data_IF_282114439187
#
_entry.id   IF_282114439187
#
_cell.length_a   1.000
_cell.length_b   1.000
_cell.length_c   1.000
_cell.angle_alpha   90.00
_cell.angle_beta   90.00
_cell.angle_gamma   90.00
#
_symmetry.space_group_name_H-M   'P 1'
#
loop_
_entity.id
_entity.type
_entity.pdbx_description
1 polymer ?
#
# COMPACT_ATOMS: atom_id res chain seq x y z
N UNK A 1 8.63 25.49 15.73
CA UNK A 1 7.46 25.72 15.96
C UNK A 1 6.46 25.22 16.80
N UNK A 2 5.60 25.46 17.54
CA UNK A 2 4.54 24.51 18.49
C UNK A 2 3.47 24.49 17.63
N UNK A 3 2.93 22.97 17.64
CA UNK A 3 1.41 23.34 17.69
C UNK A 3 0.40 22.93 18.30
N UNK A 4 -0.69 22.33 18.38
CA UNK A 4 -1.81 22.28 19.21
C UNK A 4 -2.96 21.44 18.33
N UNK A 5 -3.31 20.67 18.58
CA UNK A 5 -4.30 19.69 18.43
C UNK A 5 -5.30 19.10 19.25
N UNK A 6 -6.39 18.61 19.47
CA UNK A 6 -7.40 18.07 20.09
C UNK A 6 -7.54 16.42 19.07
N UNK A 7 -7.67 15.34 20.16
CA UNK A 7 -7.36 14.19 19.97
C UNK A 7 -8.20 13.44 20.74
N UNK A 8 -9.07 11.91 19.93
CA UNK A 8 -9.42 11.56 21.04
C UNK A 8 -8.78 10.91 21.72
N UNK A 9 -8.91 10.61 23.16
CA UNK A 9 -8.61 9.90 24.19
C UNK A 9 -7.99 8.79 24.02
N UNK A 10 -9.07 8.06 23.45
CA UNK A 10 -8.42 6.47 22.62
C UNK A 10 -7.49 6.48 21.79
N UNK A 11 -7.47 7.17 21.17
CA UNK A 11 -6.05 7.20 19.61
C UNK A 11 -4.90 7.55 20.27
N UNK A 12 -4.85 8.49 21.29
CA UNK A 12 -3.68 9.21 21.97
C UNK A 12 -3.29 8.09 22.89
N UNK A 13 -4.04 7.49 23.81
CA UNK A 13 -3.78 6.34 24.55
C UNK A 13 -2.80 4.80 23.95
N UNK A 14 -3.49 4.67 22.25
CA UNK A 14 -3.24 3.70 21.65
C UNK A 14 -1.88 4.38 20.85
N UNK A 15 -1.73 5.00 20.89
CA UNK A 15 -0.62 5.79 19.94
C UNK A 15 0.75 5.80 21.07
N UNK A 16 0.24 6.45 22.38
CA UNK A 16 1.40 6.54 23.39
C UNK A 16 1.63 4.70 23.73
N UNK A 17 1.06 3.72 23.85
CA UNK A 17 1.65 1.83 24.38
C UNK A 17 2.11 1.93 22.77
N UNK A 18 1.82 2.22 21.40
CA UNK A 18 2.95 1.88 20.44
C UNK A 18 4.28 2.62 20.41
N UNK A 19 4.46 3.97 21.08
CA UNK A 19 5.77 4.62 21.23
C UNK A 19 6.61 3.88 22.41
N UNK A 20 5.87 3.73 23.13
CA UNK A 20 6.17 2.60 24.44
C UNK A 20 6.79 1.16 24.12
N UNK A 21 5.84 0.55 23.43
CA UNK A 21 6.83 -0.61 22.97
C UNK A 21 7.76 -0.69 21.78
N UNK A 22 7.74 0.32 21.13
CA UNK A 22 8.43 0.56 19.99
C UNK A 22 10.22 1.06 20.74
N UNK A 23 10.16 1.70 21.51
CA UNK A 23 11.32 1.98 22.78
C UNK A 23 11.27 3.61 22.56
N UNK A 24 10.12 4.60 22.13
CA UNK A 24 10.42 5.76 21.92
C UNK A 24 10.99 6.30 23.00
N UNK A 25 11.91 7.39 22.99
CA UNK A 25 11.94 8.38 24.27
C UNK A 25 10.89 9.19 24.64
N UNK A 26 10.30 10.01 23.40
CA UNK A 26 9.31 11.10 23.35
C UNK A 26 8.43 10.88 22.32
N UNK A 27 6.96 11.10 22.65
CA UNK A 27 6.16 11.78 21.90
C UNK A 27 6.76 12.47 20.81
N UNK A 28 7.07 13.41 21.06
CA UNK A 28 7.54 14.68 19.80
C UNK A 28 8.37 13.39 18.87
N UNK A 29 9.50 12.82 18.99
CA UNK A 29 9.83 11.82 17.67
C UNK A 29 8.82 10.86 16.90
N UNK A 30 8.36 10.26 18.26
CA UNK A 30 7.19 9.44 17.50
C UNK A 30 6.07 10.36 16.29
N UNK A 31 5.65 11.41 16.68
CA UNK A 31 4.87 12.22 16.03
C UNK A 31 5.73 12.33 14.32
N UNK A 32 6.47 13.09 14.80
CA UNK A 32 7.36 13.45 14.01
C UNK A 32 7.40 12.16 12.57
N UNK A 33 8.20 11.16 13.47
CA UNK A 33 8.10 10.10 12.21
C UNK A 33 6.71 9.54 11.40
N UNK A 34 5.87 9.58 12.51
CA UNK A 34 4.52 9.22 11.76
C UNK A 34 4.01 10.39 10.92
N UNK A 35 4.23 11.48 10.54
CA UNK A 35 4.60 12.76 10.04
C UNK A 35 5.21 12.57 8.39
N UNK A 36 6.55 11.90 8.75
CA UNK A 36 7.17 12.23 7.19
C UNK A 36 6.84 10.54 7.02
N UNK A 37 6.38 9.40 7.64
CA UNK A 37 5.99 8.12 7.03
C UNK A 37 4.54 8.68 5.98
N UNK A 38 3.79 9.43 6.58
CA UNK A 38 2.58 9.93 6.41
C UNK A 38 3.05 10.80 4.24
N UNK A 39 3.65 11.43 5.09
CA UNK A 39 4.26 12.36 3.79
C UNK A 39 4.99 11.70 2.40
N UNK A 40 5.80 10.43 2.90
CA UNK A 40 6.39 10.02 1.78
C UNK A 40 5.68 9.09 1.03
N UNK A 41 3.94 8.28 1.87
CA UNK A 41 3.93 7.35 1.42
C UNK A 41 2.98 8.67 0.00
N UNK A 42 2.27 9.64 0.66
CA UNK A 42 1.86 10.65 -0.36
C UNK A 42 2.49 11.11 -1.78
N UNK A 43 4.27 11.41 -1.51
CA UNK A 43 5.16 11.69 -2.04
C UNK A 43 4.98 10.56 -2.91
N UNK A 44 4.96 9.29 -2.51
CA UNK A 44 5.55 8.37 -3.62
C UNK A 44 3.97 7.98 -4.27
N UNK A 45 2.88 8.27 -3.84
CA UNK A 45 1.73 7.75 -4.79
C UNK A 45 1.27 9.04 -5.94
N UNK A 46 1.78 10.38 -5.49
CA UNK A 46 1.84 11.44 -6.62
C UNK A 46 2.37 12.39 -6.84
N UNK A 47 3.89 12.25 -6.72
CA UNK A 47 5.10 13.07 -7.18
C UNK A 47 6.38 12.31 -7.78
N UNK A 48 6.13 10.97 -7.20
CA UNK A 48 7.43 10.46 -7.53
C UNK A 48 7.22 10.26 -9.14
N UNK A 49 8.61 10.05 -9.64
CA UNK A 49 8.61 10.00 -10.99
C UNK A 49 9.65 9.02 -11.42
N UNK A 50 9.66 8.37 -12.61
CA UNK A 50 10.80 7.31 -13.10
C UNK A 50 10.27 5.79 -12.36
N UNK A 51 11.59 4.63 -13.09
CA UNK A 51 11.22 3.24 -12.94
C UNK A 51 11.18 3.12 -11.32
N UNK A 52 10.22 2.26 -11.00
CA UNK A 52 10.16 1.83 -9.37
C UNK A 52 10.07 0.22 -9.68
N UNK A 53 10.26 -0.88 -8.89
CA UNK A 53 9.28 -1.73 -8.35
C UNK A 53 8.81 -1.85 -7.63
N UNK A 54 7.29 -2.47 -7.49
CA UNK A 54 6.46 -2.16 -6.28
C UNK A 54 5.89 -4.18 -6.14
N UNK A 55 5.06 -3.99 -4.94
CA UNK A 55 4.52 -5.07 -4.45
C UNK A 55 2.89 -4.78 -3.92
N UNK A 56 1.69 -5.32 -5.21
CA UNK A 56 0.71 -4.80 -4.38
C UNK A 56 0.00 -5.77 -3.95
N UNK A 57 -0.18 -6.10 -3.11
CA UNK A 57 -0.69 -6.86 -1.64
C UNK A 57 -2.47 -6.91 -2.01
N UNK A 58 -3.10 -7.45 -2.28
CA UNK A 58 -4.79 -7.59 -2.94
C UNK A 58 -5.60 -8.48 -2.09
N UNK A 59 -6.90 -7.65 -1.27
CA UNK A 59 -7.47 -8.92 -0.45
C UNK A 59 -9.05 -8.89 -1.04
N UNK A 60 -9.44 -9.73 -1.61
CA UNK A 60 -10.58 -9.83 -2.10
C UNK A 60 -11.60 -10.80 -1.75
N UNK A 61 -12.90 -10.77 -2.22
CA UNK A 61 -13.96 -12.10 -1.59
C UNK A 61 -13.82 -12.28 -3.21
N UNK A 62 -13.83 -13.71 -3.47
CA UNK A 62 -13.64 -14.83 -4.31
C UNK A 62 -14.80 -14.73 -4.63
N UNK A 63 -15.94 -14.60 -4.03
CA UNK A 63 -17.33 -15.18 -4.18
C UNK A 63 -17.97 -14.26 -4.87
N UNK A 64 -17.55 -12.86 -5.04
CA UNK A 64 -17.89 -11.74 -5.23
C UNK A 64 -17.88 -11.93 -7.15
N UNK A 65 -19.44 -12.12 -7.47
CA UNK A 65 -19.35 -12.50 -8.59
C UNK A 65 -18.57 -11.50 -9.76
N UNK A 66 -17.69 -11.81 -10.95
CA UNK A 66 -16.64 -11.14 -11.68
C UNK A 66 -15.19 -10.58 -10.76
N UNK A 67 -15.20 -10.53 -9.86
CA UNK A 67 -13.92 -10.21 -9.34
C UNK A 67 -12.42 -10.96 -9.37
N UNK A 68 -12.71 -11.98 -10.07
CA UNK A 68 -11.54 -12.80 -10.73
C UNK A 68 -11.43 -12.31 -11.88
N UNK A 69 -12.60 -12.19 -12.98
CA UNK A 69 -12.09 -12.05 -14.34
C UNK A 69 -11.74 -10.47 -14.29
N UNK A 70 -12.59 -9.77 -13.64
CA UNK A 70 -12.09 -8.33 -13.75
C UNK A 70 -10.10 -8.28 -13.50
N UNK A 71 -10.23 -8.68 -12.32
CA UNK A 71 -8.78 -8.65 -11.82
C UNK A 71 -7.74 -9.40 -12.92
N UNK A 72 -8.25 -10.38 -13.41
CA UNK A 72 -7.14 -11.07 -14.62
C UNK A 72 -7.27 -10.22 -15.78
N UNK A 73 -8.16 -9.30 -15.97
CA UNK A 73 -8.59 -8.51 -17.67
C UNK A 73 -7.49 -7.42 -17.35
N UNK A 74 -7.17 -6.46 -15.71
CA UNK A 74 -6.50 -5.57 -15.71
C UNK A 74 -4.97 -6.01 -15.92
N UNK A 75 -4.95 -7.40 -14.90
CA UNK A 75 -3.38 -7.90 -15.14
C UNK A 75 -2.67 -8.11 -16.31
N UNK A 76 -3.84 -8.62 -17.22
CA UNK A 76 -3.43 -8.87 -18.81
C UNK A 76 -3.18 -7.44 -19.74
N UNK A 77 -3.92 -6.41 -18.86
CA UNK A 77 -3.77 -4.80 -20.01
C UNK A 77 -2.82 -4.19 -19.20
N UNK A 78 -1.89 -4.55 -18.14
CA UNK A 78 -0.99 -4.33 -18.02
C UNK A 78 0.28 -5.58 -17.46
N UNK A 79 0.16 -6.52 -18.59
CA UNK A 79 1.09 -7.52 -18.20
C UNK A 79 2.68 -7.11 -18.37
N UNK A 80 2.93 -6.01 -19.17
CA UNK A 80 4.33 -5.41 -19.17
C UNK A 80 4.89 -5.05 -18.36
N UNK A 81 4.21 -4.67 -17.23
CA UNK A 81 4.98 -4.30 -16.06
C UNK A 81 4.46 -4.72 -14.84
N UNK A 82 4.03 -6.59 -15.20
CA UNK A 82 3.75 -7.29 -14.14
C UNK A 82 4.76 -8.70 -14.04
N UNK A 83 5.72 -8.75 -13.25
CA UNK A 83 6.96 -9.73 -13.07
C UNK A 83 6.31 -10.92 -12.88
N UNK A 84 5.47 -10.92 -11.37
CA UNK A 84 4.80 -12.12 -10.80
C UNK A 84 3.54 -12.05 -10.39
N UNK A 85 3.10 -12.89 -10.33
CA UNK A 85 1.96 -13.20 -9.50
C UNK A 85 1.85 -13.91 -8.65
N UNK A 86 1.26 -13.64 -7.49
CA UNK A 86 1.11 -14.95 -6.25
C UNK A 86 -0.37 -15.20 -5.87
N UNK A 87 -1.06 -16.35 -5.74
CA UNK A 87 -2.47 -16.49 -5.21
C UNK A 87 -2.24 -16.94 -4.23
N UNK A 88 -2.59 -16.58 -2.74
CA UNK A 88 -3.09 -16.95 -2.12
C UNK A 88 -4.36 -17.48 -0.93
N UNK A 89 -4.42 -18.41 -0.69
CA UNK A 89 -5.76 -18.62 -0.29
C UNK A 89 -6.11 -18.46 1.16
N UNK A 90 -6.89 -17.03 1.78
CA UNK A 90 -6.42 -17.07 2.80
C UNK A 90 -7.53 -17.24 4.30
N UNK A 91 -9.03 -17.56 3.24
CA UNK A 91 -10.04 -18.00 4.46
C UNK A 91 -10.79 -18.61 3.02
N UNK A 92 -12.48 -19.11 3.84
CA UNK A 92 -13.20 -19.31 2.50
C UNK A 92 -13.76 -18.39 1.22
N UNK A 93 -14.10 -17.39 2.40
CA UNK A 93 -14.44 -16.09 1.52
C UNK A 93 -13.32 -15.06 0.49
N UNK A 94 -11.81 -14.77 1.44
CA UNK A 94 -10.98 -14.25 0.49
C UNK A 94 -10.10 -14.91 0.56
N UNK A 95 -9.37 -13.78 -0.41
CA UNK A 95 -8.09 -13.98 -1.50
C UNK A 95 -7.33 -13.82 -1.07
N UNK A 96 -5.67 -13.16 -1.15
CA UNK A 96 -4.61 -12.83 -1.00
C UNK A 96 -4.16 -12.63 -2.73
N UNK A 97 -3.71 -11.46 -3.12
CA UNK A 97 -3.18 -12.08 -4.44
C UNK A 97 -2.01 -10.91 -4.77
N UNK A 98 -0.33 -11.28 -4.34
CA UNK A 98 0.60 -10.71 -4.26
C UNK A 98 0.87 -10.30 -5.69
N UNK A 99 1.40 -9.10 -6.27
CA UNK A 99 1.71 -8.83 -7.83
C UNK A 99 2.76 -7.77 -7.50
N UNK A 100 3.90 -8.83 -8.30
CA UNK A 100 5.29 -7.92 -8.13
C UNK A 100 5.09 -6.93 -9.49
N UNK A 101 5.44 -5.91 -9.30
CA UNK A 101 5.17 -4.60 -10.63
C UNK A 101 6.93 -4.05 -11.00
N UNK A 102 6.84 -3.97 -11.60
CA UNK A 102 8.06 -3.21 -12.47
C UNK A 102 8.04 -1.84 -13.59
N UNK A 103 8.23 -0.77 -13.50
CA UNK A 103 7.78 -0.13 -14.63
C UNK A 103 7.96 1.70 -14.10
N UNK A 104 7.66 2.22 -14.58
CA UNK A 104 6.91 4.15 -14.63
C UNK A 104 6.55 3.91 -13.35
N UNK A 105 6.32 4.88 -12.46
CA UNK A 105 5.38 4.61 -11.04
C UNK A 105 4.60 5.11 -11.69
N UNK A 106 4.17 6.04 -12.88
CA UNK A 106 2.76 6.53 -13.61
C UNK A 106 1.83 4.81 -13.85
N UNK A 107 2.32 4.02 -13.88
CA UNK A 107 1.69 2.82 -14.89
C UNK A 107 1.39 2.05 -13.62
N UNK A 108 2.21 1.42 -12.33
CA UNK A 108 2.03 1.32 -11.19
C UNK A 108 0.86 2.14 -10.66
N UNK A 109 1.04 3.18 -10.68
CA UNK A 109 0.24 4.09 -9.73
C UNK A 109 -1.75 3.58 -10.59
N UNK A 110 -1.63 3.74 -12.13
CA UNK A 110 -2.94 3.55 -12.36
C UNK A 110 -3.49 2.12 -12.38
N UNK A 111 -2.24 1.23 -12.30
CA UNK A 111 -2.99 -0.22 -12.11
C UNK A 111 -3.09 0.22 -10.79
N UNK A 112 -2.55 0.03 -9.67
CA UNK A 112 -3.28 0.25 -7.95
C UNK A 112 -4.48 0.87 -7.74
N UNK A 113 -4.75 1.88 -8.54
CA UNK A 113 -6.27 2.26 -8.78
C UNK A 113 -7.10 1.73 -9.10
N UNK A 114 -7.02 1.28 -10.70
CA UNK A 114 -7.76 0.47 -10.91
C UNK A 114 -8.07 -0.69 -10.47
N UNK A 115 -7.33 -1.57 -9.68
CA UNK A 115 -7.62 -2.53 -8.41
C UNK A 115 -8.52 -2.20 -7.42
N UNK A 116 -8.07 -0.70 -7.27
CA UNK A 116 -8.79 -0.42 -5.84
C UNK A 116 -10.39 -0.38 -5.94
N UNK A 117 -10.76 0.39 -7.80
CA UNK A 117 -11.79 0.42 -7.85
C UNK A 117 -12.82 -0.57 -8.13
N UNK A 118 -12.43 -1.91 -8.19
CA UNK A 118 -12.74 -3.31 -8.46
C UNK A 118 -14.07 -3.54 -7.45
N UNK A 119 -15.30 -4.09 -7.75
CA UNK A 119 -16.42 -4.60 -6.88
C UNK A 119 -15.27 -5.79 -6.43
N UNK A 120 -15.51 -6.10 -5.08
CA UNK A 120 -15.06 -7.16 -4.62
C UNK A 120 -13.89 -7.09 -4.07
N UNK A 121 -13.09 -6.02 -4.50
CA UNK A 121 -11.86 -5.81 -3.86
C UNK A 121 -11.78 -5.11 -2.49
N UNK A 122 -11.64 -5.76 -1.79
CA UNK A 122 -11.73 -5.14 -0.03
C UNK A 122 -10.14 -4.04 0.39
N UNK A 123 -9.21 -4.80 -0.21
CA UNK A 123 -8.02 -3.79 0.67
C UNK A 123 -6.80 -3.82 -0.52
N UNK A 124 -6.42 -2.92 -0.78
CA UNK A 124 -5.41 -2.81 -1.65
C UNK A 124 -4.19 -1.89 -0.91
N UNK A 125 -2.80 -2.85 -0.83
CA UNK A 125 -1.49 -1.99 -0.13
C UNK A 125 -0.52 -2.23 -1.20
N UNK A 126 -0.31 -1.11 -1.56
CA UNK A 126 1.21 -0.67 -2.66
C UNK A 126 2.22 -0.68 -1.87
N UNK A 127 3.29 -0.88 -1.89
CA UNK A 127 5.07 -0.67 -1.21
C UNK A 127 5.71 -1.03 -2.13
N UNK A 128 6.61 0.45 -2.24
CA UNK A 128 7.02 0.28 -3.37
C UNK A 128 8.64 0.76 -2.92
N UNK A 129 9.94 0.04 -3.82
CA UNK A 129 11.30 0.33 -3.44
C UNK A 129 11.63 1.00 -5.05
N UNK A 130 12.77 1.75 -4.72
CA UNK A 130 13.98 1.78 -6.05
C UNK A 130 14.24 0.53 -6.51
N UNK A 131 14.32 0.67 -7.88
CA UNK A 131 14.48 -0.14 -8.74
C UNK A 131 16.59 -0.88 -7.99
N UNK A 132 17.00 -1.53 -8.04
CA UNK A 132 18.12 -2.24 -7.05
C UNK A 132 19.63 -1.42 -7.44
N UNK A 133 19.29 -0.61 -8.88
CA UNK A 133 20.53 0.33 -9.08
C UNK A 133 20.51 1.64 -8.48
N UNK A 134 19.72 2.18 -7.18
CA UNK A 134 19.55 3.69 -7.05
C UNK A 134 19.23 2.69 -5.51
N UNK A 135 19.42 1.64 -4.91
CA UNK A 135 19.13 1.42 -3.34
C UNK A 135 20.19 2.00 -2.43
N UNK A 136 20.47 3.15 -1.96
CA UNK A 136 21.17 3.98 -0.87
C UNK A 136 21.26 3.39 0.39
#
# INVERSE_FOLDING_TARGET
MRISMSLPKKLLSEFDEVLKDRGYQSRSKGIRDALKDYIVRYQWMNEMEGERIGILAVIYDHHYTGVIEDLTDIQHDYRDYINAVMHVHMTEKYCLEVVVVKGDVKYIRDLTEKIMRLKGVEHVKLTSTASGEKIE
#
